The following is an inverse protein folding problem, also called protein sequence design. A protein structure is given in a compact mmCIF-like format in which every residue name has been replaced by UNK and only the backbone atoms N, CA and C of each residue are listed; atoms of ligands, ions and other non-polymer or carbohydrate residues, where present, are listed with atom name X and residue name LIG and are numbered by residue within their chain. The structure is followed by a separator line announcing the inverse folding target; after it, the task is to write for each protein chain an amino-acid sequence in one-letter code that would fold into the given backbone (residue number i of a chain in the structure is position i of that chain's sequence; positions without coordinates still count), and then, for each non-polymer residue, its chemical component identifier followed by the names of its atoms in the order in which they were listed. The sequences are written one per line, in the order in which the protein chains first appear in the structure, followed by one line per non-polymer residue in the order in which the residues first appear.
data_IF_485939144005
#
_entry.id   IF_485939144005
#
_cell.length_a   1.000
_cell.length_b   1.000
_cell.length_c   1.000
_cell.angle_alpha   90.00
_cell.angle_beta   90.00
_cell.angle_gamma   90.00
#
_symmetry.space_group_name_H-M   'P 1'
#
loop_
_entity.id
_entity.type
_entity.pdbx_description
1 polymer ?
#
# COMPACT_ATOMS: atom_id res chain seq x y z
N UNK A 1 -7.75 -14.78 -30.64
CA UNK A 1 -7.93 -14.12 -28.75
C UNK A 1 -6.83 -14.03 -28.13
N UNK A 2 -6.50 -12.46 -27.61
CA UNK A 2 -5.32 -12.11 -27.29
C UNK A 2 -5.31 -12.62 -25.87
N UNK A 3 -4.34 -13.40 -25.54
CA UNK A 3 -4.32 -13.69 -23.45
C UNK A 3 -3.70 -12.84 -23.26
N UNK A 4 -4.44 -11.75 -22.12
CA UNK A 4 -3.67 -10.58 -22.01
C UNK A 4 -3.05 -11.12 -20.63
N UNK A 5 -2.14 -11.91 -20.83
CA UNK A 5 -1.16 -11.39 -19.73
C UNK A 5 -0.94 -10.23 -19.05
N UNK A 6 -1.81 -10.59 -17.85
CA UNK A 6 -2.35 -9.24 -16.63
C UNK A 6 -0.88 -9.56 -16.01
N UNK A 7 -0.10 -8.54 -16.28
CA UNK A 7 1.03 -8.97 -15.22
C UNK A 7 0.45 -8.12 -13.54
N UNK A 8 0.88 -8.89 -13.10
CA UNK A 8 0.06 -8.54 -11.91
C UNK A 8 0.45 -7.04 -11.17
N UNK A 9 -0.88 -6.11 -11.32
CA UNK A 9 -0.94 -5.01 -10.69
C UNK A 9 0.26 -4.85 -9.91
N UNK A 10 1.36 -3.95 -9.71
CA UNK A 10 2.72 -3.80 -8.45
C UNK A 10 2.04 -2.77 -7.69
N UNK A 11 0.94 -2.29 -8.24
CA UNK A 11 0.21 -0.81 -7.63
C UNK A 11 -1.05 -1.04 -7.50
N UNK A 12 -1.73 -1.72 -6.62
CA UNK A 12 -2.76 -2.06 -5.79
C UNK A 12 -3.82 -1.30 -4.98
N UNK A 13 -5.00 -1.31 -5.67
CA UNK A 13 -6.19 -0.14 -5.01
C UNK A 13 -6.17 -0.60 -3.73
N UNK A 14 -6.22 -0.10 -2.65
CA UNK A 14 -6.59 -0.52 -0.85
C UNK A 14 -7.80 -1.49 -0.33
N UNK A 15 -7.69 -2.02 -0.15
CA UNK A 15 -8.58 -3.30 -0.17
C UNK A 15 -9.21 -3.63 1.53
N UNK A 16 -10.19 -4.03 2.04
CA UNK A 16 -10.31 -5.21 2.67
C UNK A 16 -9.46 -4.06 4.45
N UNK A 17 -9.37 -4.53 5.51
CA UNK A 17 -9.03 -4.21 6.41
C UNK A 17 -7.47 -2.97 6.61
N UNK A 18 -7.10 -2.98 5.73
CA UNK A 18 -6.15 -1.95 5.56
C UNK A 18 -7.21 -0.39 4.91
N UNK A 19 -8.17 -0.35 4.36
CA UNK A 19 -9.13 0.47 3.92
C UNK A 19 -9.52 1.06 5.29
N UNK A 20 -10.59 -0.29 6.15
CA UNK A 20 -11.02 0.14 7.37
C UNK A 20 -10.16 0.85 8.53
N UNK A 21 -9.25 0.53 8.31
CA UNK A 21 -8.03 0.97 9.41
C UNK A 21 -7.60 2.30 9.01
N UNK A 22 -7.43 3.17 7.78
CA UNK A 22 -7.11 4.28 7.71
C UNK A 22 -7.95 5.48 7.46
N UNK A 23 -9.30 4.32 6.99
CA UNK A 23 -10.83 5.36 7.67
C UNK A 23 -10.99 5.72 8.76
N UNK A 24 -10.95 4.54 9.67
CA UNK A 24 -11.08 4.56 11.08
C UNK A 24 -10.17 5.48 11.94
N UNK A 25 -9.18 4.98 11.58
CA UNK A 25 -7.60 5.07 12.70
C UNK A 25 -7.37 6.44 12.46
N UNK A 26 -6.72 6.90 11.02
CA UNK A 26 -6.44 7.70 10.22
C UNK A 26 -7.29 8.91 9.81
N UNK A 27 -8.63 8.71 9.90
CA UNK A 27 -9.45 9.60 9.42
C UNK A 27 -8.98 9.92 8.11
N UNK A 28 -9.00 8.75 7.64
CA UNK A 28 -8.67 9.66 5.41
C UNK A 28 -10.02 9.65 5.13
N UNK A 29 -10.49 10.46 4.23
CA UNK A 29 -11.52 10.43 3.32
C UNK A 29 -11.32 9.78 2.86
N UNK A 30 -12.90 9.09 2.40
CA UNK A 30 -13.07 7.80 1.43
C UNK A 30 -12.66 8.00 -0.11
N UNK A 31 -13.14 9.14 -0.15
CA UNK A 31 -12.67 9.18 -2.14
C UNK A 31 -11.46 9.73 -1.82
N UNK A 32 -10.43 10.38 -1.18
CA UNK A 32 -9.26 10.58 -1.08
C UNK A 32 -8.72 8.97 -1.11
N UNK A 33 -8.96 7.83 -0.38
CA UNK A 33 -8.44 7.01 -0.15
C UNK A 33 -8.58 6.27 -1.67
N UNK A 34 -9.68 6.72 -2.16
CA UNK A 34 -10.03 5.44 -3.61
C UNK A 34 -9.21 6.01 -4.85
N UNK A 35 -9.27 7.22 -4.83
CA UNK A 35 -8.64 8.27 -6.45
C UNK A 35 -7.41 8.15 -6.30
N UNK A 36 -7.25 8.53 -4.52
CA UNK A 36 -5.24 9.34 -4.87
C UNK A 36 -4.25 8.52 -4.24
N UNK A 37 -4.85 7.44 -3.31
CA UNK A 37 -4.01 6.07 -2.60
C UNK A 37 -3.88 5.44 -3.32
N UNK A 38 -2.52 5.02 -3.50
CA UNK A 38 -2.39 3.31 -3.99
C UNK A 38 -1.59 2.69 -2.79
N UNK A 39 -1.58 1.09 -2.81
CA UNK A 39 -0.30 0.62 -2.07
C UNK A 39 0.00 -0.18 -2.97
N UNK A 40 1.47 -0.77 -2.72
CA UNK A 40 1.96 -2.28 -3.06
C UNK A 40 1.94 -3.09 -1.98
N UNK A 41 1.77 -4.20 -2.23
CA UNK A 41 1.51 -5.24 -1.32
C UNK A 41 3.22 -6.24 -1.41
N UNK A 42 3.40 -7.02 -0.53
CA UNK A 42 4.23 -7.71 -0.18
C UNK A 42 4.41 -8.90 0.82
N UNK A 43 4.12 -9.94 0.06
CA UNK A 43 4.19 -11.46 1.13
C UNK A 43 5.30 -11.42 1.94
N UNK A 44 4.63 -11.75 2.95
CA UNK A 44 6.05 -11.79 3.94
C UNK A 44 5.50 -12.79 5.41
N UNK A 45 6.35 -12.72 6.30
CA UNK A 45 5.84 -13.48 7.67
C UNK A 45 6.89 -12.56 8.81
N UNK A 46 5.87 -12.17 9.66
CA UNK A 46 5.95 -11.67 11.00
C UNK A 46 6.11 -12.65 12.28
N UNK A 47 7.97 -12.61 13.04
CA UNK A 47 7.52 -13.76 14.03
C UNK A 47 6.34 -13.05 15.41
N UNK A 48 6.17 -14.47 15.35
CA UNK A 48 5.21 -14.25 16.52
C UNK A 48 3.58 -13.77 15.95
N UNK A 49 3.40 -13.65 14.81
CA UNK A 49 1.90 -13.41 13.70
C UNK A 49 1.96 -14.11 12.87
N UNK A 50 2.99 -14.67 12.12
CA UNK A 50 2.72 -15.81 11.21
C UNK A 50 3.04 -15.17 9.63
N UNK A 51 1.94 -15.74 8.95
CA UNK A 51 2.18 -14.85 7.33
C UNK A 51 1.24 -13.98 7.19
N UNK A 52 1.99 -12.51 6.99
CA UNK A 52 1.33 -11.67 6.98
C UNK A 52 1.69 -10.98 5.65
N UNK A 53 0.52 -9.57 4.99
CA UNK A 53 1.07 -8.86 4.07
C UNK A 53 1.33 -8.08 4.08
N UNK A 54 2.84 -7.51 4.20
CA UNK A 54 3.22 -5.82 3.80
C UNK A 54 2.56 -5.26 3.09
N UNK A 55 2.34 -4.06 3.22
CA UNK A 55 1.63 -2.64 2.35
C UNK A 55 2.18 -1.42 2.73
N UNK A 56 2.65 -1.01 1.24
CA UNK A 56 3.10 0.76 1.76
C UNK A 56 1.97 1.71 0.95
N UNK A 57 1.87 2.23 1.75
CA UNK A 57 0.30 2.79 0.87
C UNK A 57 1.59 4.50 0.62
N UNK A 58 0.77 4.72 -0.37
CA UNK A 58 1.41 6.29 -1.30
C UNK A 58 0.58 6.79 -2.04
N UNK A 59 0.97 8.38 -2.77
CA UNK A 59 0.03 8.79 -3.82
C UNK A 59 0.76 9.05 -5.23
N UNK A 60 0.09 8.69 -5.97
CA UNK A 60 0.96 8.31 -7.37
C UNK A 60 0.85 9.31 -7.98
N UNK A 61 0.42 10.25 -7.76
CA UNK A 61 0.43 11.74 -7.93
C UNK A 61 1.94 12.38 -7.66
N UNK A 62 2.01 12.06 -6.35
CA UNK A 62 3.41 12.88 -5.28
C UNK A 62 4.59 11.72 -6.27
N UNK A 63 4.76 10.32 -6.37
CA UNK A 63 5.54 10.04 -7.27
C UNK A 63 6.07 10.37 -8.26
N UNK A 64 4.81 10.52 -9.27
CA UNK A 64 4.83 11.17 -10.70
C UNK A 64 5.43 12.39 -10.73
N UNK A 65 5.02 13.64 -9.64
CA UNK A 65 5.44 14.91 -9.34
C UNK A 65 7.26 14.82 -9.05
N UNK A 66 7.34 13.81 -8.69
CA UNK A 66 8.77 13.46 -8.43
C UNK A 66 9.74 12.98 -9.33
N UNK A 67 9.04 12.50 -10.48
CA UNK A 67 9.51 11.80 -11.70
C UNK A 67 9.65 10.45 -11.15
N UNK A 68 9.34 10.36 -10.05
CA UNK A 68 9.49 8.13 -9.77
C UNK A 68 8.66 7.76 -9.96
N UNK A 69 9.13 6.37 -10.86
CA UNK A 69 7.71 5.48 -11.48
C UNK A 69 8.19 4.13 -10.73
N UNK A 70 7.18 3.92 -9.76
CA UNK A 70 6.51 2.90 -8.58
C UNK A 70 6.51 1.51 -9.76
N UNK A 71 7.74 0.63 -9.29
CA UNK A 71 7.95 -0.56 -10.28
C UNK A 71 7.77 -1.96 -9.09
N UNK A 72 7.74 -1.73 -8.16
CA UNK A 72 8.19 -2.42 -6.87
C UNK A 72 7.66 -1.92 -5.72
N UNK A 73 8.10 -3.01 -4.39
CA UNK A 73 8.37 -2.66 -3.27
C UNK A 73 9.66 -1.97 -3.25
N UNK A 74 10.47 -2.15 -3.41
CA UNK A 74 12.07 -1.68 -3.74
C UNK A 74 11.93 0.15 -3.97
N UNK A 75 11.10 0.25 -5.05
CA UNK A 75 10.89 1.68 -5.26
C UNK A 75 11.06 2.51 -3.83
N UNK A 76 10.27 2.11 -3.21
CA UNK A 76 10.25 3.26 -1.82
C UNK A 76 11.18 2.44 -0.22
N UNK A 77 12.05 1.15 -0.79
CA UNK A 77 13.64 1.62 -0.48
C UNK A 77 14.16 2.46 -0.48
N UNK A 78 14.37 3.16 -2.02
CA UNK A 78 15.04 4.22 -2.55
C UNK A 78 14.52 5.58 -2.01
N UNK A 79 12.95 5.51 -1.87
CA UNK A 79 12.13 6.64 -1.78
C UNK A 79 11.38 6.33 -0.67
N UNK A 80 11.82 6.45 0.31
CA UNK A 80 11.00 6.26 1.81
C UNK A 80 10.42 7.68 1.89
N UNK A 81 10.52 8.57 1.47
CA UNK A 81 9.61 9.41 1.75
C UNK A 81 8.43 9.42 1.06
N UNK A 82 8.14 8.73 0.24
CA UNK A 82 6.93 8.61 -0.42
C UNK A 82 6.32 7.91 0.00
N UNK A 83 6.42 7.02 0.87
CA UNK A 83 5.22 6.45 1.77
C UNK A 83 4.84 7.14 2.81
N UNK A 84 3.52 6.72 2.66
CA UNK A 84 2.74 7.80 3.67
C UNK A 84 1.82 6.55 4.58
N UNK A 85 1.93 5.70 4.78
CA UNK A 85 1.29 5.18 5.73
C UNK A 85 1.90 3.65 5.39
N UNK A 86 2.88 2.67 6.38
CA UNK A 86 3.66 1.61 6.17
C UNK A 86 2.72 0.47 7.54
N UNK A 87 2.98 -0.95 6.90
CA UNK A 87 2.74 -2.31 7.52
C UNK A 87 2.48 -2.91 7.27
N UNK A 88 1.41 -3.81 7.59
CA UNK A 88 1.02 -5.35 7.54
C UNK A 88 -0.38 -5.49 7.52
N UNK A 89 -0.95 -6.44 6.86
CA UNK A 89 -2.32 -7.27 6.96
C UNK A 89 -2.15 -8.35 7.79
N UNK A 90 -2.48 -9.12 8.90
CA UNK A 90 -2.87 -10.39 8.91
C UNK A 90 -3.64 -11.38 8.12
N UNK A 91 -3.90 -12.42 8.55
CA UNK A 91 -4.40 -13.66 7.55
C UNK A 91 -5.67 -13.10 8.34
N UNK A 92 -5.93 -12.86 8.98
CA UNK A 92 -7.19 -12.69 9.60
C UNK A 92 -8.00 -10.95 9.26
N UNK A 93 -7.38 -10.75 8.16
CA UNK A 93 -7.61 -9.03 7.80
C UNK A 93 -7.20 -8.14 9.19
N UNK A 94 -6.58 -8.55 10.12
CA UNK A 94 -6.56 -7.62 10.76
C UNK A 94 -5.37 -6.13 10.44
N UNK A 95 -5.32 -4.49 9.84
CA UNK A 95 -4.57 -4.01 9.11
C UNK A 95 -3.97 -3.23 10.62
N UNK A 96 -2.43 -3.33 10.66
CA UNK A 96 -1.22 -2.55 11.38
C UNK A 96 -0.71 -1.42 10.77
N UNK A 97 -1.28 -0.64 9.98
CA UNK A 97 -0.73 0.91 9.21
C UNK A 97 -0.06 1.80 10.47
N UNK A 98 0.84 2.07 10.05
CA UNK A 98 1.36 3.55 10.73
C UNK A 98 1.90 4.83 9.91
N UNK A 99 1.47 6.04 9.99
CA UNK A 99 1.27 7.09 9.27
C UNK A 99 3.26 7.51 9.52
N UNK A 100 3.82 6.88 8.33
CA UNK A 100 5.20 7.67 8.04
C UNK A 100 5.53 8.85 7.73
N UNK A 101 4.10 9.55 7.61
CA UNK A 101 4.43 11.36 7.26
C UNK A 101 3.41 12.20 8.26
N UNK A 102 3.89 13.40 8.98
CA UNK A 102 2.98 13.65 9.59
C UNK A 102 1.89 14.66 9.51
#
# INVERSE_FOLDING_TARGET
MGLFSRKPKVVKEIHDGAWGHLVSTHKIDVDTLSKEMRCVEREGTVNGVGKVTFLRVFRPKEAEQKGVVVMGWETFDQHPELILFEGYLTGSNKAYLERKRP
#
